data_IF_210901374437
#
_entry.id   IF_210901374437
#
_cell.length_a   1.000
_cell.length_b   1.000
_cell.length_c   1.000
_cell.angle_alpha   90.00
_cell.angle_beta   90.00
_cell.angle_gamma   90.00
#
_symmetry.space_group_name_H-M   'P 1'
#
loop_
_entity.id
_entity.type
_entity.pdbx_description
1 polymer ?
#
# COMPACT_ATOMS: atom_id res chain seq x y z
N UNK A 1 11.68 -6.21 -30.42
CA UNK A 1 12.25 -5.48 -29.42
C UNK A 1 11.70 -3.98 -29.67
N UNK A 2 11.39 -3.83 -31.01
CA UNK A 2 10.98 -1.90 -30.74
C UNK A 2 9.46 -1.85 -29.89
N UNK A 3 8.87 -2.72 -30.10
CA UNK A 3 7.43 -2.81 -29.83
C UNK A 3 7.50 -2.97 -27.83
N UNK A 4 7.93 -3.63 -27.90
CA UNK A 4 8.77 -3.88 -26.18
C UNK A 4 9.33 -2.40 -25.48
N UNK A 5 9.57 -1.66 -25.96
CA UNK A 5 10.36 -0.26 -25.83
C UNK A 5 8.95 0.69 -25.79
N UNK A 6 8.25 0.70 -26.86
CA UNK A 6 7.10 2.28 -26.84
C UNK A 6 6.72 1.43 -25.68
N UNK A 7 6.13 0.27 -25.48
CA UNK A 7 5.03 -0.10 -24.28
C UNK A 7 5.66 0.52 -23.17
N UNK A 8 6.70 0.26 -22.59
CA UNK A 8 7.24 0.67 -21.42
C UNK A 8 7.67 1.82 -21.35
N UNK A 9 7.60 2.65 -22.63
CA UNK A 9 7.59 4.47 -22.72
C UNK A 9 6.45 5.04 -22.14
N UNK A 10 5.03 4.24 -22.44
CA UNK A 10 3.95 4.56 -21.86
C UNK A 10 3.72 4.10 -20.62
N UNK A 11 3.80 2.82 -19.82
CA UNK A 11 3.82 2.41 -18.37
C UNK A 11 4.84 3.91 -17.38
N UNK A 12 5.67 3.99 -17.78
CA UNK A 12 7.34 5.09 -17.49
C UNK A 12 6.29 6.31 -17.21
N UNK A 13 6.05 6.84 -18.49
CA UNK A 13 4.80 8.17 -18.48
C UNK A 13 4.00 8.37 -17.27
N UNK A 14 2.74 6.70 -17.48
CA UNK A 14 2.13 6.99 -16.08
C UNK A 14 2.06 7.34 -14.93
N UNK A 15 3.76 6.80 -14.30
CA UNK A 15 4.41 6.89 -13.24
C UNK A 15 4.85 7.96 -12.82
N UNK A 16 5.62 8.62 -14.25
CA UNK A 16 5.63 10.28 -13.70
C UNK A 16 4.31 10.95 -13.89
N UNK A 17 3.29 10.53 -14.28
CA UNK A 17 2.15 11.47 -14.26
C UNK A 17 1.05 11.14 -13.04
N UNK A 18 1.73 10.61 -12.06
CA UNK A 18 1.00 10.37 -10.56
C UNK A 18 2.16 10.87 -9.73
N UNK A 19 3.10 11.17 -10.29
CA UNK A 19 4.46 11.19 -8.93
C UNK A 19 4.20 13.10 -8.95
N UNK A 20 4.81 13.56 -7.62
CA UNK A 20 4.39 15.00 -6.97
C UNK A 20 5.10 15.76 -7.98
N UNK A 21 5.97 16.10 -8.86
CA UNK A 21 6.98 16.43 -9.71
C UNK A 21 6.26 17.41 -11.18
N UNK A 22 6.04 18.70 -11.49
CA UNK A 22 5.93 18.94 -12.87
C UNK A 22 4.98 18.44 -13.60
N UNK A 23 4.16 18.21 -13.58
CA UNK A 23 2.85 17.17 -13.91
C UNK A 23 2.17 18.11 -15.25
N UNK A 24 1.62 18.88 -15.54
CA UNK A 24 0.82 19.47 -16.43
C UNK A 24 1.58 19.00 -17.86
N UNK A 25 2.86 19.39 -18.14
CA UNK A 25 3.37 18.31 -19.36
C UNK A 25 3.39 17.18 -19.78
N UNK A 26 3.66 16.59 -19.14
CA UNK A 26 3.18 14.86 -18.53
C UNK A 26 2.15 14.70 -19.01
N UNK A 27 1.16 15.12 -17.95
CA UNK A 27 -0.21 15.00 -18.20
C UNK A 27 -0.52 14.64 -19.45
N UNK A 28 -0.47 15.91 -19.96
CA UNK A 28 -0.48 16.46 -21.66
C UNK A 28 0.30 15.23 -22.49
N UNK A 29 0.79 15.03 -22.45
CA UNK A 29 1.69 13.66 -22.86
C UNK A 29 0.95 12.93 -23.39
N UNK A 30 0.62 12.41 -21.94
CA UNK A 30 -0.58 10.86 -21.64
C UNK A 30 -1.45 11.27 -22.06
N UNK A 31 -1.98 11.76 -21.49
CA UNK A 31 -3.64 12.27 -22.66
C UNK A 31 -3.31 12.06 -24.01
N UNK A 32 -2.09 12.16 -24.87
CA UNK A 32 -2.42 11.77 -26.31
C UNK A 32 -1.93 10.54 -26.60
N UNK A 33 -1.67 9.96 -25.59
CA UNK A 33 -1.34 8.18 -25.60
C UNK A 33 -2.45 7.57 -24.32
N UNK A 34 -3.80 7.93 -24.24
CA UNK A 34 -5.23 7.43 -23.40
C UNK A 34 -6.00 7.67 -24.37
N UNK A 35 -6.99 6.24 -24.33
CA UNK A 35 -8.03 5.93 -25.07
C UNK A 35 -8.98 6.65 -23.98
N UNK A 36 -8.70 6.60 -22.95
CA UNK A 36 -9.95 7.08 -21.74
C UNK A 36 -9.88 8.53 -20.76
N UNK A 37 -10.69 9.10 -21.22
CA UNK A 37 -10.50 10.66 -20.74
C UNK A 37 -11.07 10.39 -19.16
N UNK A 38 -11.20 9.71 -18.48
CA UNK A 38 -11.61 9.70 -17.18
C UNK A 38 -10.32 8.92 -16.60
N UNK A 39 -9.29 8.63 -16.95
CA UNK A 39 -8.17 8.71 -16.39
C UNK A 39 -7.85 9.49 -16.73
N UNK A 40 -7.48 10.79 -17.22
CA UNK A 40 -6.97 11.97 -17.12
C UNK A 40 -7.33 12.70 -15.83
N UNK A 41 -8.67 12.42 -15.76
CA UNK A 41 -9.32 13.08 -14.68
C UNK A 41 -9.58 12.54 -13.42
N UNK A 42 -8.78 11.04 -12.65
CA UNK A 42 -8.65 10.54 -11.93
C UNK A 42 -7.10 10.86 -11.95
N UNK A 43 -6.28 10.83 -12.67
CA UNK A 43 -5.10 11.57 -12.42
C UNK A 43 -5.13 13.01 -11.55
N UNK A 44 -5.77 14.02 -11.84
CA UNK A 44 -5.82 15.65 -11.67
C UNK A 44 -6.44 15.37 -10.26
N UNK A 45 -7.17 14.24 -10.27
CA UNK A 45 -8.26 14.45 -8.47
C UNK A 45 -7.38 13.64 -7.94
N UNK A 46 -6.47 12.89 -8.17
CA UNK A 46 -5.63 12.19 -7.30
C UNK A 46 -4.69 12.93 -7.18
N UNK A 47 -3.78 13.90 -7.99
CA UNK A 47 -2.87 14.65 -7.70
C UNK A 47 -3.17 15.87 -6.55
N UNK A 48 -4.61 16.53 -6.84
CA UNK A 48 -4.91 17.60 -6.17
C UNK A 48 -5.51 16.86 -4.56
N UNK A 49 -5.79 15.27 -4.51
CA UNK A 49 -6.31 15.26 -3.33
C UNK A 49 -4.75 14.85 -2.54
N UNK A 50 -3.68 14.11 -2.88
CA UNK A 50 -2.31 14.04 -2.28
C UNK A 50 -2.01 15.32 -1.65
N UNK A 51 -1.98 16.66 -2.53
CA UNK A 51 -1.19 17.48 -2.69
C UNK A 51 -1.59 18.17 -1.37
N UNK A 52 -3.13 18.76 -2.04
CA UNK A 52 -3.89 19.04 -0.13
C UNK A 52 -3.89 18.28 1.26
N UNK A 53 -3.72 17.20 1.07
CA UNK A 53 -3.71 15.98 1.65
C UNK A 53 -2.30 16.60 2.67
N UNK A 54 -1.40 16.61 1.96
CA UNK A 54 0.42 16.68 2.39
C UNK A 54 0.35 17.88 3.16
N UNK A 55 0.16 18.97 2.12
CA UNK A 55 -0.16 20.01 2.87
C UNK A 55 -0.70 20.27 4.30
N UNK A 56 -2.25 19.98 4.46
CA UNK A 56 -3.17 20.25 5.58
C UNK A 56 -2.31 19.48 6.57
N UNK A 57 -1.39 18.42 6.07
CA UNK A 57 -0.47 17.55 7.58
C UNK A 57 0.75 18.01 7.84
N UNK A 58 1.17 19.39 6.74
CA UNK A 58 2.41 19.93 7.12
C UNK A 58 3.55 19.31 6.62
N UNK A 59 3.93 17.98 5.70
CA UNK A 59 4.54 17.19 4.86
C UNK A 59 4.90 17.18 3.54
N UNK A 60 6.41 16.94 3.38
CA UNK A 60 6.41 16.56 1.94
C UNK A 60 6.65 15.65 1.32
N UNK A 61 6.39 14.94 0.37
CA UNK A 61 7.22 14.09 -0.55
C UNK A 61 7.97 14.21 -1.26
N UNK A 62 9.77 14.03 -1.05
CA UNK A 62 11.01 14.52 -2.15
C UNK A 62 11.42 13.44 -2.71
N UNK A 63 12.00 13.23 -3.64
CA UNK A 63 12.94 12.13 -4.34
C UNK A 63 12.30 11.06 -4.38
N UNK A 64 11.06 11.73 -4.79
CA UNK A 64 10.09 10.48 -5.46
C UNK A 64 10.43 9.27 -6.96
N UNK A 65 10.71 8.42 -6.82
CA UNK A 65 10.89 7.55 -7.94
C UNK A 65 9.91 5.97 -7.96
N UNK A 66 9.84 6.22 -9.06
CA UNK A 66 8.90 4.43 -9.93
C UNK A 66 10.21 3.48 -10.07
N UNK A 67 10.02 2.55 -9.82
CA UNK A 67 11.26 1.43 -10.44
C UNK A 67 10.76 0.12 -10.63
N UNK A 68 10.44 0.16 -11.95
CA UNK A 68 9.74 -1.28 -12.66
C UNK A 68 10.56 -2.31 -12.35
N UNK A 69 9.68 -3.65 -11.16
CA UNK A 69 10.17 -4.70 -11.29
C UNK A 69 9.73 -5.87 -12.02
N UNK A 70 8.58 -6.12 -12.31
CA UNK A 70 8.23 -7.09 -12.92
C UNK A 70 7.00 -6.44 -13.99
N UNK A 71 7.04 -7.79 -14.79
CA UNK A 71 6.07 -6.78 -16.18
C UNK A 71 5.35 -8.55 -16.11
N UNK A 72 4.22 -9.09 -16.43
CA UNK A 72 3.88 -10.05 -16.92
C UNK A 72 2.58 -10.28 -18.11
N UNK A 73 2.61 -10.30 -19.01
CA UNK A 73 1.84 -9.84 -20.30
C UNK A 73 1.03 -11.06 -20.96
N UNK A 74 -0.12 -10.70 -21.25
CA UNK A 74 -0.99 -11.22 -21.97
C UNK A 74 -1.45 -10.28 -23.50
N UNK A 75 -0.85 -10.54 -24.68
CA UNK A 75 -0.98 -10.58 -25.38
C UNK A 75 -1.82 -10.61 -26.51
N UNK A 76 -2.96 -10.62 -27.11
CA UNK A 76 -3.68 -10.45 -28.17
C UNK A 76 -3.36 -9.46 -29.36
N UNK A 77 -3.66 -9.77 -31.05
CA UNK A 77 -2.97 -9.10 -32.32
C UNK A 77 -2.63 -7.51 -31.67
N UNK A 78 -4.11 -6.81 -31.25
CA UNK A 78 -4.18 -4.90 -30.68
C UNK A 78 -4.29 -5.06 -29.53
N UNK A 79 -4.38 -5.52 -28.59
CA UNK A 79 -4.24 -5.76 -27.11
C UNK A 79 -3.26 -5.92 -26.26
N UNK A 80 -3.09 -5.53 -25.14
CA UNK A 80 -2.15 -5.47 -23.78
C UNK A 80 -2.56 -5.66 -22.39
N UNK A 81 -2.78 -6.82 -22.16
CA UNK A 81 -3.04 -6.87 -20.18
C UNK A 81 -1.95 -7.37 -19.76
N UNK A 82 -1.61 -6.54 -18.91
CA UNK A 82 -0.38 -6.80 -18.01
C UNK A 82 -0.23 -6.06 -16.58
N UNK A 83 0.28 -7.35 -15.75
CA UNK A 83 0.52 -7.04 -14.32
C UNK A 83 1.60 -6.30 -14.38
N UNK A 84 2.32 -5.34 -13.33
CA UNK A 84 3.21 -4.73 -13.62
C UNK A 84 3.68 -4.61 -11.92
N UNK A 85 5.09 -4.92 -11.49
CA UNK A 85 5.41 -4.65 -10.09
C UNK A 85 5.99 -3.70 -10.23
N UNK A 86 5.98 -2.67 -9.12
CA UNK A 86 6.85 -1.31 -9.09
C UNK A 86 7.48 -0.97 -8.06
N UNK A 87 8.61 -0.74 -7.66
CA UNK A 87 9.15 -0.04 -6.53
C UNK A 87 8.75 1.39 -6.77
N UNK A 88 8.31 1.99 -5.57
CA UNK A 88 7.95 3.27 -5.48
C UNK A 88 9.22 3.59 -4.65
N UNK A 89 9.93 4.36 -4.26
CA UNK A 89 11.07 4.92 -3.27
C UNK A 89 10.57 6.42 -3.43
N UNK A 90 10.89 6.83 -2.37
CA UNK A 90 10.24 8.71 -1.59
C UNK A 90 11.41 9.13 -0.12
N UNK A 91 11.38 10.10 -0.15
CA UNK A 91 11.36 10.56 1.48
C UNK A 91 10.34 11.37 2.02
N UNK A 92 9.85 11.02 2.76
CA UNK A 92 8.63 11.82 3.92
C UNK A 92 9.89 12.69 4.09
N UNK A 93 9.17 13.84 4.34
CA UNK A 93 9.76 14.91 4.89
C UNK A 93 8.93 16.08 5.58
N UNK A 94 9.11 16.35 7.12
CA UNK A 94 8.50 17.47 7.92
C UNK A 94 9.14 18.30 8.92
N UNK A 95 9.34 19.54 8.39
CA UNK A 95 10.30 20.14 9.34
C UNK A 95 11.52 19.80 9.09
N UNK A 96 12.46 19.51 9.52
CA UNK A 96 13.81 18.88 9.57
C UNK A 96 14.09 17.03 9.19
N UNK A 97 12.66 16.98 9.92
CA UNK A 97 13.00 15.04 9.97
C UNK A 97 12.69 14.62 7.98
N UNK A 98 13.69 13.83 7.67
CA UNK A 98 13.57 13.16 6.67
C UNK A 98 13.65 11.59 7.09
N UNK A 99 12.57 10.98 6.60
CA UNK A 99 12.30 9.50 6.72
C UNK A 99 12.13 8.53 5.04
N UNK A 100 13.54 8.05 4.70
CA UNK A 100 13.41 7.25 3.44
C UNK A 100 12.47 5.86 3.24
N UNK A 101 11.31 5.76 2.97
CA UNK A 101 10.37 4.91 2.30
C UNK A 101 10.19 4.28 1.26
N UNK A 102 9.81 3.06 1.04
CA UNK A 102 9.78 2.15 0.15
C UNK A 102 7.92 1.51 0.08
N UNK A 103 7.62 1.39 -1.03
CA UNK A 103 6.49 0.22 -1.60
C UNK A 103 7.13 -0.15 -2.48
N UNK A 104 6.41 -1.49 -2.29
CA UNK A 104 6.01 -3.13 -4.22
C UNK A 104 4.59 -2.30 -4.57
N UNK A 105 4.25 -1.80 -5.31
CA UNK A 105 2.67 -1.69 -5.74
C UNK A 105 2.53 -2.73 -7.03
N UNK A 106 1.33 -3.06 -7.12
CA UNK A 106 1.24 -3.97 -8.28
C UNK A 106 -0.18 -3.52 -8.85
N UNK A 107 0.00 -2.91 -10.29
CA UNK A 107 -0.83 -2.21 -10.97
C UNK A 107 -1.27 -2.99 -12.48
N UNK A 108 -2.52 -3.37 -12.39
CA UNK A 108 -2.87 -4.19 -13.93
C UNK A 108 -2.94 -2.76 -14.97
N UNK A 109 -2.21 -2.78 -16.29
CA UNK A 109 -2.38 -1.78 -17.27
C UNK A 109 -3.20 -2.93 -18.26
N UNK A 110 -4.16 -1.91 -19.21
CA UNK A 110 -4.98 -2.19 -20.57
C UNK A 110 -4.70 -1.25 -21.64
N UNK A 111 -3.84 -1.85 -22.43
CA UNK A 111 -3.37 -0.82 -23.61
C UNK A 111 -3.93 -1.58 -24.86
N UNK A 112 -4.54 -0.60 -25.99
CA UNK A 112 -5.09 -0.92 -27.00
C UNK A 112 -3.88 -0.36 -28.35
N UNK A 113 -3.61 -1.16 -29.58
CA UNK A 113 -2.59 -0.62 -30.53
C UNK A 113 -4.04 -0.60 -31.88
N UNK A 114 -3.62 0.56 -32.16
CA UNK A 114 -4.13 1.69 -33.11
C UNK A 114 -3.44 2.42 -33.90
N UNK A 115 -3.47 1.73 -35.59
CA UNK A 115 -2.40 2.73 -36.32
C UNK A 115 -0.88 2.96 -35.96
N UNK A 116 -0.28 1.31 -35.38
CA UNK A 116 0.98 1.10 -34.91
C UNK A 116 1.65 1.42 -34.00
N UNK A 117 0.57 2.54 -33.46
CA UNK A 117 0.57 3.20 -31.48
C UNK A 117 -0.65 2.57 -30.82
N UNK A 118 0.61 2.40 -29.48
CA UNK A 118 -0.16 1.86 -27.95
C UNK A 118 -0.71 3.00 -27.59
N UNK A 119 -1.78 2.09 -26.83
CA UNK A 119 -2.93 3.56 -26.17
C UNK A 119 -3.18 2.89 -24.88
N UNK A 120 -2.76 3.74 -23.75
CA UNK A 120 -3.39 3.09 -22.66
C UNK A 120 -5.08 3.17 -22.50
N UNK A 121 -5.92 2.23 -22.63
CA UNK A 121 -7.37 2.12 -22.08
C UNK A 121 -7.76 2.38 -20.50
N UNK A 122 -6.95 1.44 -19.86
CA UNK A 122 -7.20 1.79 -18.63
C UNK A 122 -5.73 1.15 -17.46
N UNK A 123 -6.16 1.87 -15.93
CA UNK A 123 -4.99 1.11 -15.39
C UNK A 123 -5.57 1.14 -13.92
N UNK A 124 -5.13 0.36 -13.14
CA UNK A 124 -6.01 -0.40 -11.91
C UNK A 124 -4.93 -0.36 -11.12
N UNK A 125 -4.78 0.06 -9.68
CA UNK A 125 -3.74 -0.02 -8.82
C UNK A 125 -4.65 -1.32 -7.60
N UNK A 126 -3.76 -2.14 -7.51
CA UNK A 126 -4.56 -3.68 -6.67
C UNK A 126 -5.09 -3.19 -5.01
N UNK A 127 -3.68 -2.47 -4.56
CA UNK A 127 -4.08 -1.76 -3.36
C UNK A 127 -5.69 -1.44 -3.36
N UNK A 128 -6.03 0.12 -3.77
CA UNK A 128 -6.78 0.76 -4.00
C UNK A 128 -8.00 0.20 -4.37
N UNK A 129 -8.19 -0.45 -5.80
CA UNK A 129 -8.88 -1.14 -6.13
C UNK A 129 -8.92 -2.91 -6.38
N UNK A 130 -8.77 -3.70 -5.18
CA UNK A 130 -8.69 -4.81 -4.99
C UNK A 130 -9.30 -5.57 -5.47
N UNK A 131 -10.97 -5.44 -5.26
CA UNK A 131 -12.14 -6.01 -6.09
C UNK A 131 -12.42 -5.62 -6.91
N UNK A 132 -11.97 -4.67 -8.05
CA UNK A 132 -11.95 -4.53 -9.02
C UNK A 132 -11.24 -4.88 -10.05
N UNK A 133 -9.79 -5.47 -9.22
CA UNK A 133 -8.39 -5.84 -9.83
C UNK A 133 -8.89 -7.43 -10.14
N UNK A 134 -9.77 -7.93 -8.89
CA UNK A 134 -9.61 -9.22 -8.67
C UNK A 134 -10.29 -10.13 -9.80
N UNK A 135 -11.75 -9.25 -10.18
CA UNK A 135 -12.40 -9.31 -11.62
C UNK A 135 -11.88 -9.25 -13.12
N UNK A 136 -10.69 -8.19 -13.00
CA UNK A 136 -9.95 -8.07 -14.07
C UNK A 136 -8.69 -9.26 -14.63
N UNK A 137 -8.31 -9.95 -13.43
CA UNK A 137 -7.21 -10.58 -13.56
C UNK A 137 -7.81 -12.25 -13.94
N UNK A 138 -9.07 -12.09 -13.59
CA UNK A 138 -10.16 -13.78 -14.01
C UNK A 138 -9.75 -13.45 -15.74
N UNK A 139 -9.40 -14.88 -15.72
CA UNK A 139 -8.72 -15.27 -17.17
C UNK A 139 -9.74 -15.25 -18.00
N UNK A 140 -11.01 -15.57 -17.13
CA UNK A 140 -11.90 -15.58 -18.49
C UNK A 140 -13.25 -14.29 -18.82
N UNK A 141 -12.08 -12.96 -18.14
CA UNK A 141 -12.72 -11.67 -18.28
C UNK A 141 -11.83 -11.24 -19.87
N UNK A 142 -12.70 -10.82 -20.70
CA UNK A 142 -12.48 -10.17 -22.11
C UNK A 142 -12.93 -8.32 -21.57
N UNK A 143 -11.98 -8.29 -21.02
CA UNK A 143 -11.46 -6.52 -21.02
C UNK A 143 -12.14 -5.65 -21.74
N UNK A 144 -11.61 -6.39 -23.19
CA UNK A 144 -11.71 -5.42 -24.78
C UNK A 144 -13.46 -5.92 -25.32
N UNK A 145 -13.74 -6.66 -25.18
CA UNK A 145 -15.17 -7.09 -25.55
C UNK A 145 -16.30 -5.89 -25.55
N UNK A 146 -17.29 -6.05 -26.61
CA UNK A 146 -18.18 -4.88 -26.39
C UNK A 146 -19.09 -5.17 -25.68
N UNK A 147 -19.47 -6.50 -24.88
CA UNK A 147 -20.29 -6.65 -23.74
C UNK A 147 -19.71 -5.63 -22.23
N UNK A 148 -18.13 -5.75 -22.23
CA UNK A 148 -17.82 -4.98 -20.80
C UNK A 148 -17.59 -3.50 -20.81
N UNK A 149 -18.14 -2.84 -22.04
CA UNK A 149 -18.11 -1.63 -22.38
C UNK A 149 -18.86 -0.73 -21.31
N UNK A 150 -19.73 -1.47 -20.71
CA UNK A 150 -20.41 -0.55 -19.63
C UNK A 150 -19.86 -0.49 -18.16
N UNK A 151 -19.28 -2.03 -18.33
CA UNK A 151 -18.34 -2.36 -17.00
C UNK A 151 -17.40 -1.32 -16.80
N UNK A 152 -16.52 -1.01 -17.71
CA UNK A 152 -15.70 -0.03 -17.89
C UNK A 152 -16.30 1.48 -17.45
N UNK A 153 -17.01 1.51 -17.96
CA UNK A 153 -17.81 3.06 -17.62
C UNK A 153 -18.44 3.27 -16.19
N UNK A 154 -18.71 2.32 -15.19
CA UNK A 154 -18.77 1.91 -14.60
C UNK A 154 -17.88 2.29 -13.34
N UNK A 155 -16.97 1.49 -13.75
CA UNK A 155 -15.53 1.09 -12.94
C UNK A 155 -15.36 2.71 -13.02
N UNK A 156 -14.94 3.10 -13.78
CA UNK A 156 -14.29 4.56 -14.22
C UNK A 156 -15.20 5.72 -13.10
N UNK A 157 -16.42 5.78 -13.35
CA UNK A 157 -17.03 6.18 -12.62
C UNK A 157 -16.88 6.03 -11.05
N UNK A 158 -16.82 4.75 -10.73
CA UNK A 158 -16.36 4.39 -9.34
C UNK A 158 -15.16 5.18 -8.96
N UNK A 159 -13.96 5.11 -9.66
CA UNK A 159 -12.54 5.83 -8.95
C UNK A 159 -12.95 6.94 -9.21
N UNK A 160 -13.62 7.84 -10.10
CA UNK A 160 -13.30 9.26 -9.81
C UNK A 160 -14.64 9.84 -9.14
N UNK A 161 -15.67 9.12 -8.66
CA UNK A 161 -16.54 9.19 -7.38
C UNK A 161 -15.63 9.29 -6.13
N UNK A 162 -14.90 7.97 -5.88
CA UNK A 162 -13.94 8.22 -4.72
C UNK A 162 -13.22 9.16 -4.71
N UNK A 163 -12.41 9.49 -5.62
CA UNK A 163 -11.36 10.53 -5.12
C UNK A 163 -12.30 12.08 -4.95
N UNK A 164 -13.26 12.06 -5.57
CA UNK A 164 -14.30 13.58 -5.37
C UNK A 164 -14.46 13.36 -3.97
N UNK A 165 -15.13 12.22 -3.41
CA UNK A 165 -15.59 12.13 -2.36
C UNK A 165 -14.43 12.18 -1.16
N UNK A 166 -13.18 11.69 -1.13
CA UNK A 166 -12.01 11.72 -0.26
C UNK A 166 -12.08 13.84 -0.05
N UNK A 167 -11.93 14.20 -1.76
CA UNK A 167 -11.53 15.35 -1.54
C UNK A 167 -12.57 16.48 -0.70
N UNK A 168 -14.01 15.96 -0.88
CA UNK A 168 -15.14 16.81 0.00
C UNK A 168 -14.67 16.77 0.99
N UNK A 169 -14.83 15.86 1.65
CA UNK A 169 -14.57 15.42 2.91
C UNK A 169 -12.33 15.36 3.67
N UNK A 170 -12.47 15.99 2.98
CA UNK A 170 -10.58 16.27 2.85
C UNK A 170 -10.57 16.48 4.54
N UNK A 171 -10.92 17.80 5.24
CA UNK A 171 -10.98 18.66 6.31
C UNK A 171 -11.56 17.26 7.86
N UNK A 172 -12.49 16.88 7.30
CA UNK A 172 -13.08 16.03 8.72
C UNK A 172 -11.39 14.58 8.16
N UNK A 173 -10.98 14.54 7.43
CA UNK A 173 -9.83 13.25 7.43
C UNK A 173 -8.92 13.87 7.70
N UNK A 174 -8.70 14.72 8.00
CA UNK A 174 -6.86 15.58 8.60
C UNK A 174 -7.42 15.62 9.67
N UNK A 175 -8.44 16.09 10.20
CA UNK A 175 -9.34 16.33 12.03
C UNK A 175 -9.06 14.80 12.20
N UNK A 176 -9.42 13.74 11.50
CA UNK A 176 -9.77 12.48 12.27
C UNK A 176 -7.99 11.72 12.42
N UNK A 177 -6.85 12.24 11.49
CA UNK A 177 -5.87 11.98 11.17
C UNK A 177 -4.67 12.32 12.67
N UNK A 178 -4.90 13.49 12.39
CA UNK A 178 -4.52 14.34 13.37
C UNK A 178 -4.73 13.69 14.90
N UNK A 179 -5.90 13.40 15.23
CA UNK A 179 -6.07 12.64 16.49
C UNK A 179 -5.26 11.64 16.61
N UNK A 180 -4.74 10.92 15.80
CA UNK A 180 -3.96 9.48 15.90
C UNK A 180 -2.62 9.68 15.98
N UNK A 181 -1.98 11.14 15.82
CA UNK A 181 -0.73 11.05 15.83
C UNK A 181 -0.61 11.67 17.93
N UNK A 182 0.83 10.53 17.58
CA UNK A 182 1.27 10.34 19.09
C UNK A 182 1.50 11.77 19.56
N UNK A 183 1.10 11.94 20.90
CA UNK A 183 1.39 13.28 21.72
C UNK A 183 2.78 12.79 22.56
N UNK A 184 3.38 11.56 22.53
CA UNK A 184 4.43 11.26 23.70
C UNK A 184 5.63 9.59 23.42
N UNK A 185 6.65 10.50 23.23
CA UNK A 185 7.55 9.09 22.99
C UNK A 185 7.56 8.66 24.56
N UNK A 186 6.81 7.47 24.79
CA UNK A 186 7.34 6.65 26.00
C UNK A 186 7.33 5.28 26.03
N UNK A 187 8.88 5.26 26.15
CA UNK A 187 9.42 3.82 26.02
C UNK A 187 9.22 3.16 27.30
N UNK A 188 7.88 1.92 27.08
CA UNK A 188 8.37 1.38 28.05
C UNK A 188 9.18 0.15 27.55
N UNK A 189 10.19 0.01 28.86
CA UNK A 189 10.93 -1.33 28.74
C UNK A 189 10.57 -2.63 29.26
N UNK A 190 10.25 -3.34 28.35
CA UNK A 190 9.44 -4.69 28.80
C UNK A 190 10.80 -5.79 28.85
N UNK A 191 10.45 -6.69 29.78
CA UNK A 191 11.09 -7.77 30.24
C UNK A 191 10.79 -9.14 28.96
N UNK A 192 11.86 -8.96 27.90
CA UNK A 192 11.58 -10.43 27.50
C UNK A 192 11.50 -10.06 25.73
N UNK A 193 10.82 -9.03 25.24
CA UNK A 193 10.90 -8.31 24.15
C UNK A 193 11.73 -7.06 23.43
N UNK A 194 12.84 -7.70 22.42
CA UNK A 194 13.72 -6.66 21.63
C UNK A 194 12.90 -5.85 20.71
N UNK A 195 12.48 -4.60 20.80
CA UNK A 195 11.85 -4.22 20.03
C UNK A 195 13.13 -3.75 18.99
N UNK A 196 14.08 -3.34 19.15
CA UNK A 196 15.47 -2.72 18.15
C UNK A 196 15.27 -4.39 17.09
N UNK A 197 15.42 -5.36 17.96
CA UNK A 197 16.00 -6.41 17.19
C UNK A 197 14.72 -7.24 16.12
N UNK A 198 13.40 -6.83 16.66
CA UNK A 198 12.53 -7.01 16.05
C UNK A 198 12.08 -6.17 14.52
N UNK A 199 12.73 -4.76 14.96
CA UNK A 199 12.62 -3.93 14.02
C UNK A 199 13.71 -3.54 12.79
N UNK A 200 14.98 -4.43 13.03
CA UNK A 200 16.12 -4.83 12.38
C UNK A 200 15.38 -5.58 11.69
N UNK A 201 14.97 -6.73 12.01
CA UNK A 201 14.37 -7.67 11.32
C UNK A 201 13.33 -7.36 10.22
N UNK A 202 12.63 -6.43 11.13
CA UNK A 202 11.60 -5.91 9.58
C UNK A 202 11.65 -5.05 9.01
N UNK A 203 12.78 -4.01 8.92
CA UNK A 203 13.42 -2.95 7.93
C UNK A 203 14.02 -3.82 6.95
N UNK A 204 15.39 -4.91 7.46
CA UNK A 204 15.74 -6.20 6.69
C UNK A 204 15.37 -6.69 5.89
N UNK A 205 13.76 -7.46 5.61
CA UNK A 205 13.17 -8.05 5.08
C UNK A 205 11.84 -7.77 4.57
N UNK A 206 11.49 -6.68 4.65
CA UNK A 206 10.15 -5.42 4.37
C UNK A 206 10.02 -5.60 2.72
N UNK A 207 11.17 -5.55 1.94
CA UNK A 207 10.79 -6.00 0.76
C UNK A 207 11.84 -7.05 0.18
N UNK A 208 12.21 -7.58 1.28
CA UNK A 208 13.46 -8.78 0.52
C UNK A 208 12.75 -10.30 1.82
N UNK A 209 11.98 -11.18 1.47
CA UNK A 209 11.71 -12.07 2.19
C UNK A 209 12.99 -12.74 2.30
N UNK A 210 12.47 -13.45 3.71
CA UNK A 210 13.61 -14.14 4.34
C UNK A 210 13.02 -15.71 3.56
N UNK A 211 13.97 -16.11 3.23
CA UNK A 211 13.99 -17.62 2.54
C UNK A 211 14.33 -18.78 3.42
N UNK A 212 14.84 -18.13 4.87
CA UNK A 212 14.41 -19.46 6.17
C UNK A 212 12.56 -19.76 6.39
N UNK A 213 12.33 -18.70 5.44
CA UNK A 213 10.37 -19.18 5.67
C UNK A 213 9.62 -18.87 4.27
N UNK A 214 8.51 -19.95 4.65
CA UNK A 214 8.06 -20.06 2.98
C UNK A 214 6.92 -18.81 2.93
N UNK A 215 6.75 -18.51 1.48
CA UNK A 215 5.77 -17.18 1.50
C UNK A 215 4.13 -17.67 1.34
N UNK A 216 3.64 -16.86 1.47
CA UNK A 216 2.25 -17.23 1.39
C UNK A 216 1.52 -15.76 1.06
N UNK A 217 1.85 -15.14 -0.06
CA UNK A 217 1.89 -13.82 -0.94
C UNK A 217 0.47 -14.62 -2.00
N UNK A 218 0.84 -15.60 -2.77
CA UNK A 218 0.47 -16.56 -2.91
C UNK A 218 -1.06 -17.27 -2.74
N UNK A 219 -1.50 -17.06 -1.50
CA UNK A 219 -2.02 -17.84 -0.71
C UNK A 219 -2.39 -17.58 0.54
N UNK A 220 -2.87 -16.02 0.23
CA UNK A 220 -3.97 -15.38 1.22
C UNK A 220 -3.15 -14.26 1.83
N UNK A 221 -2.15 -13.97 1.68
CA UNK A 221 -0.98 -12.89 2.15
C UNK A 221 -0.17 -13.36 3.16
N UNK A 222 0.63 -13.08 3.35
CA UNK A 222 2.48 -12.97 3.94
C UNK A 222 2.41 -12.04 5.23
N UNK A 223 1.46 -11.25 5.33
CA UNK A 223 1.58 -9.92 6.30
C UNK A 223 1.78 -10.54 7.82
N UNK A 224 0.96 -11.70 8.28
CA UNK A 224 0.86 -12.22 9.32
C UNK A 224 2.06 -13.22 9.56
N UNK A 225 2.39 -13.85 8.58
CA UNK A 225 4.05 -14.70 8.83
C UNK A 225 4.94 -13.71 8.98
N UNK A 226 4.69 -12.67 8.34
CA UNK A 226 6.15 -11.95 8.45
C UNK A 226 6.09 -10.91 9.73
N UNK A 227 5.31 -10.69 10.42
CA UNK A 227 4.87 -10.06 11.44
C UNK A 227 5.00 -10.85 12.72
N UNK A 228 4.56 -12.23 12.58
CA UNK A 228 5.50 -13.33 13.44
C UNK A 228 6.96 -13.76 13.31
N UNK A 229 7.30 -13.62 12.16
CA UNK A 229 8.48 -13.11 12.20
C UNK A 229 9.40 -12.66 12.98
N UNK A 230 8.99 -11.21 12.72
CA UNK A 230 9.79 -9.79 13.38
C UNK A 230 9.56 -9.89 15.43
N UNK A 231 8.08 -10.63 15.68
CA UNK A 231 8.22 -10.93 17.05
C UNK A 231 9.34 -12.23 17.66
N UNK A 232 9.75 -13.35 16.95
CA UNK A 232 10.07 -14.14 16.98
C UNK A 232 11.88 -13.45 17.14
N UNK A 233 12.01 -12.69 16.18
CA UNK A 233 13.35 -11.96 16.15
C UNK A 233 13.50 -11.14 17.30
N UNK A 234 12.83 -10.71 17.90
CA UNK A 234 12.22 -10.03 18.86
C UNK A 234 12.77 -10.49 20.57
N UNK A 235 12.75 -11.74 20.42
CA UNK A 235 12.51 -13.07 21.28
C UNK A 235 11.60 -13.74 22.06
N UNK A 236 10.36 -13.61 21.00
CA UNK A 236 8.98 -13.88 21.84
C UNK A 236 9.05 -15.64 20.82
N UNK A 237 9.76 -16.30 22.33
CA UNK A 237 9.80 -18.18 22.05
C UNK A 237 7.96 -18.42 21.03
N UNK A 238 8.81 -19.63 20.05
CA UNK A 238 7.63 -20.28 19.65
C UNK A 238 6.67 -21.32 20.69
N UNK A 239 5.81 -21.66 20.52
CA UNK A 239 4.95 -22.31 21.46
C UNK A 239 4.37 -23.31 20.56
N UNK A 240 3.64 -24.29 21.43
CA UNK A 240 2.93 -25.19 20.38
C UNK A 240 1.84 -24.82 19.58
N UNK A 241 0.94 -23.61 20.14
CA UNK A 241 -0.06 -22.94 19.41
C UNK A 241 0.51 -21.70 18.62
N UNK A 242 1.88 -21.17 18.70
CA UNK A 242 2.44 -20.16 17.80
C UNK A 242 3.56 -20.76 17.31
N UNK A 243 3.86 -21.61 15.99
CA UNK A 243 5.47 -21.96 15.33
C UNK A 243 4.67 -21.02 13.74
N UNK A 244 6.17 -21.90 12.85
CA UNK A 244 6.00 -21.22 11.68
C UNK A 244 5.06 -22.34 11.21
N UNK A 245 3.57 -21.58 10.06
CA UNK A 245 2.50 -22.28 9.72
C UNK A 245 1.55 -22.30 10.23
N UNK A 246 1.42 -22.54 11.52
CA UNK A 246 0.14 -22.76 12.53
C UNK A 246 -0.96 -21.25 12.37
N UNK A 247 -1.76 -21.31 12.84
CA UNK A 247 -2.99 -20.66 12.54
C UNK A 247 -2.72 -19.06 12.91
N UNK A 248 -2.08 -19.03 14.09
CA UNK A 248 -1.73 -17.56 15.16
C UNK A 248 -0.48 -17.27 14.16
N UNK A 249 0.38 -17.74 13.19
CA UNK A 249 1.66 -17.28 12.85
C UNK A 249 1.24 -16.50 11.75
N UNK A 250 0.30 -17.05 10.44
CA UNK A 250 -0.39 -16.41 9.80
C UNK A 250 -1.46 -16.28 9.45
N UNK A 251 -2.17 -15.73 10.23
CA UNK A 251 -3.62 -15.26 10.30
C UNK A 251 -4.09 -14.26 11.22
N UNK A 252 -4.05 -13.18 10.54
CA UNK A 252 -4.46 -12.13 11.51
C UNK A 252 -5.37 -11.62 12.66
N UNK A 253 -6.87 -12.26 12.82
CA UNK A 253 -7.52 -12.81 13.51
C UNK A 253 -6.86 -13.41 14.79
N UNK A 254 -6.02 -14.32 14.20
CA UNK A 254 -5.50 -15.84 15.08
C UNK A 254 -4.02 -15.14 15.57
N UNK A 255 -3.46 -14.24 15.31
CA UNK A 255 -2.10 -13.61 16.00
C UNK A 255 -2.65 -13.12 16.90
N UNK A 256 -3.79 -11.93 16.79
CA UNK A 256 -4.50 -11.13 17.71
C UNK A 256 -4.75 -12.15 19.03
N UNK A 257 -5.64 -13.04 19.02
CA UNK A 257 -6.09 -13.34 20.09
C UNK A 257 -4.89 -14.14 20.71
N UNK A 258 -4.06 -14.61 20.40
CA UNK A 258 -2.85 -16.10 21.08
C UNK A 258 -2.44 -14.42 21.34
N UNK A 259 -1.92 -13.21 21.16
CA UNK A 259 -1.28 -12.20 21.69
C UNK A 259 -1.72 -11.46 22.76
N UNK A 260 -2.80 -11.53 22.85
CA UNK A 260 -4.02 -10.98 23.88
C UNK A 260 -4.53 -12.18 25.05
N UNK A 261 -4.78 -13.27 24.50
CA UNK A 261 -4.91 -14.75 25.15
C UNK A 261 -3.91 -15.13 26.33
N UNK A 262 -2.61 -15.13 26.04
CA UNK A 262 -1.03 -14.63 26.52
C UNK A 262 -0.34 -14.10 27.19
N UNK A 263 -1.15 -12.47 27.16
CA UNK A 263 -0.58 -11.64 27.98
C UNK A 263 0.62 -11.32 27.35
N UNK A 264 1.01 -11.23 25.76
CA UNK A 264 2.11 -10.96 25.08
C UNK A 264 1.56 -9.71 24.65
N UNK A 265 0.40 -8.86 24.12
CA UNK A 265 0.20 -8.15 23.73
C UNK A 265 -1.12 -7.13 24.51
N UNK A 266 -1.21 -6.34 24.62
CA UNK A 266 -2.28 -5.23 25.31
C UNK A 266 -3.33 -4.73 23.57
N UNK A 267 -4.09 -5.00 23.59
CA UNK A 267 -5.00 -3.73 22.68
C UNK A 267 -5.33 -2.87 23.46
N UNK A 268 -4.98 -1.18 22.94
CA UNK A 268 -5.08 -0.03 23.81
C UNK A 268 -6.14 0.98 22.87
N UNK A 269 -7.01 1.66 23.63
CA UNK A 269 -8.00 2.27 22.63
C UNK A 269 -7.19 3.78 21.93
N UNK A 270 -7.46 4.28 20.84
CA UNK A 270 -7.06 4.86 19.92
C UNK A 270 -5.80 5.98 20.49
N UNK A 271 -6.39 6.42 22.01
CA UNK A 271 -5.51 7.57 22.20
C UNK A 271 -4.28 6.53 23.36
N UNK A 272 -3.72 5.83 23.06
CA UNK A 272 -2.89 4.98 24.26
C UNK A 272 -1.25 4.78 23.58
N UNK A 273 -0.77 5.18 24.90
CA UNK A 273 1.23 5.25 23.83
C UNK A 273 1.89 4.40 23.26
N UNK A 274 1.78 4.38 21.95
CA UNK A 274 2.49 3.15 21.30
C UNK A 274 3.36 3.37 20.93
N UNK A 275 4.66 2.19 21.04
CA UNK A 275 6.19 2.57 20.75
C UNK A 275 6.56 1.64 19.49
N UNK A 276 7.49 1.89 19.13
CA UNK A 276 8.33 1.53 18.12
C UNK A 276 8.29 -0.28 18.33
N UNK A 277 8.12 -1.06 17.33
CA UNK A 277 7.85 -2.63 17.28
C UNK A 277 6.49 -3.34 18.09
N UNK A 278 5.86 -2.28 18.25
CA UNK A 278 3.88 -2.89 18.66
C UNK A 278 3.65 -2.96 16.58
N UNK A 279 2.75 -3.62 16.58
CA UNK A 279 1.63 -4.35 15.91
C UNK A 279 1.05 -3.42 15.40
N UNK A 280 0.69 -2.89 14.29
CA UNK A 280 -0.87 -2.04 13.66
C UNK A 280 -1.02 -3.23 12.95
N UNK A 281 -3.08 -3.41 12.99
CA UNK A 281 -3.99 -4.25 11.67
C UNK A 281 -4.57 -3.18 11.52
N UNK A 282 -5.03 -3.15 9.94
CA UNK A 282 -6.11 -2.57 8.84
C UNK A 282 -7.49 -3.95 8.73
N UNK A 283 -8.22 -2.50 9.30
CA UNK A 283 -9.59 -3.10 8.73
C UNK A 283 -10.22 -3.03 7.43
N UNK A 284 -10.39 -4.00 6.86
CA UNK A 284 -11.17 -3.92 5.41
C UNK A 284 -12.91 -3.79 5.27
N UNK A 285 -13.26 -2.65 4.86
CA UNK A 285 -14.63 -2.48 4.81
C UNK A 285 -15.11 -3.65 4.04
N UNK A 286 -14.51 -4.30 3.02
CA UNK A 286 -14.72 -4.88 2.01
C UNK A 286 -14.96 -6.60 2.57
N UNK A 287 -14.01 -6.85 3.69
CA UNK A 287 -14.54 -8.31 4.06
C UNK A 287 -14.35 -8.34 5.25
N UNK A 288 -15.16 -7.14 6.15
CA UNK A 288 -15.94 -6.79 7.61
C UNK A 288 -14.92 -7.35 8.70
N UNK A 289 -13.58 -7.19 8.62
CA UNK A 289 -12.27 -7.74 9.70
C UNK A 289 -11.32 -7.16 9.14
N UNK A 290 -10.42 -7.24 10.08
CA UNK A 290 -8.84 -7.12 10.33
C UNK A 290 -8.54 -7.63 9.81
N UNK A 291 -7.37 -7.62 8.67
CA UNK A 291 -7.14 -8.43 7.80
C UNK A 291 -5.49 -8.06 7.03
N UNK A 292 -5.22 -6.95 7.07
CA UNK A 292 -4.04 -6.53 7.11
C UNK A 292 -2.95 -6.43 8.35
N UNK A 293 -1.91 -6.72 8.43
CA UNK A 293 -1.17 -6.45 9.79
C UNK A 293 0.37 -5.69 9.24
N UNK A 294 0.95 -5.12 9.96
CA UNK A 294 2.42 -4.38 9.99
C UNK A 294 3.27 -4.42 11.36
N UNK A 295 4.43 -3.56 11.54
CA UNK A 295 5.03 -3.59 12.42
C UNK A 295 5.64 -2.09 12.56
N UNK A 296 5.00 -1.26 13.26
CA UNK A 296 5.43 0.47 13.54
C UNK A 296 7.37 -0.11 14.09
N UNK A 297 7.69 0.74 12.98
CA UNK A 297 9.33 0.66 12.89
C UNK A 297 9.98 2.23 13.31
N UNK A 298 9.13 3.20 13.19
CA UNK A 298 9.58 4.73 13.62
C UNK A 298 8.05 5.63 13.87
N UNK A 299 8.61 6.10 15.28
CA UNK A 299 7.99 7.20 14.99
C UNK A 299 8.35 8.82 15.59
N UNK A 300 7.92 9.69 14.46
CA UNK A 300 8.69 10.94 14.47
C UNK A 300 8.16 11.72 15.62
N UNK A 301 9.29 12.99 15.72
CA UNK A 301 9.20 14.38 16.84
C UNK A 301 7.81 14.69 16.35
N UNK A 302 6.87 14.52 15.35
CA UNK A 302 5.18 14.94 14.94
C UNK A 302 4.27 14.42 15.29
N UNK A 303 4.97 12.79 16.25
CA UNK A 303 3.74 11.48 15.70
C UNK A 303 3.69 10.54 15.13
N UNK A 304 4.19 10.82 13.86
CA UNK A 304 3.82 10.00 12.70
C UNK A 304 4.37 9.36 12.99
N UNK A 305 3.52 7.57 12.63
CA UNK A 305 3.93 6.44 12.88
C UNK A 305 4.38 6.07 11.22
N UNK A 306 5.33 4.95 11.32
CA UNK A 306 6.10 4.25 10.02
C UNK A 306 5.92 3.23 10.15
N UNK A 307 5.68 2.41 9.37
CA UNK A 307 5.80 1.00 9.08
C UNK A 307 6.13 0.23 8.61
N UNK A 308 6.53 -1.26 9.02
CA UNK A 308 6.63 -2.28 7.96
C UNK A 308 5.68 -3.41 7.35
N UNK A 309 5.55 -3.69 6.61
CA UNK A 309 4.58 -4.84 6.08
C UNK A 309 4.89 -5.73 4.94
N UNK A 310 4.78 -7.14 4.99
CA UNK A 310 4.24 -8.25 3.54
C UNK A 310 2.93 -7.76 3.03
N UNK A 311 2.67 -8.28 1.19
CA UNK A 311 1.67 -8.29 0.98
C UNK A 311 0.97 -7.33 0.85
N UNK A 312 1.56 -6.33 -0.06
CA UNK A 312 1.50 -5.13 0.49
C UNK A 312 3.10 -4.30 -0.22
N UNK A 313 4.04 -4.69 0.34
CA UNK A 313 5.41 -4.81 1.06
C UNK A 313 5.75 -3.26 0.97
N UNK A 314 5.79 -2.69 2.27
CA UNK A 314 6.45 -1.77 2.57
C UNK A 314 7.36 -1.74 3.02
N UNK A 315 8.10 -0.47 3.31
CA UNK A 315 9.56 -0.37 4.43
C UNK A 315 9.03 1.46 5.21
N UNK A 316 9.49 1.38 6.40
CA UNK A 316 9.41 2.85 7.15
C UNK A 316 8.13 3.76 6.14
N UNK A 317 7.09 3.11 5.60
CA UNK A 317 6.30 3.65 5.32
C UNK A 317 5.24 4.61 6.32
N UNK A 318 5.09 5.81 5.69
CA UNK A 318 4.02 6.74 6.87
C UNK A 318 2.60 6.48 6.69
N UNK A 319 2.06 6.47 7.96
CA UNK A 319 0.57 6.05 8.14
C UNK A 319 -0.26 6.56 7.72
N UNK A 320 0.29 8.26 7.44
CA UNK A 320 -0.55 9.28 6.46
C UNK A 320 -0.59 9.06 5.45
N UNK A 321 0.27 7.86 4.28
CA UNK A 321 -0.20 7.70 3.35
C UNK A 321 -1.20 6.50 2.81
N UNK A 322 -1.55 5.85 4.31
CA UNK A 322 -2.57 4.86 4.10
C UNK A 322 -3.93 5.22 4.63
N UNK A 323 -3.61 5.73 6.12
CA UNK A 323 -4.76 5.74 6.69
C UNK A 323 -5.47 7.54 6.72
N UNK A 324 -6.21 7.84 6.81
CA UNK A 324 -7.69 7.30 6.16
C UNK A 324 -8.04 6.96 4.94
N UNK A 325 -7.11 7.05 3.79
CA UNK A 325 -7.32 7.15 2.61
C UNK A 325 -7.66 5.73 2.10
N UNK A 326 -7.18 4.44 2.54
CA UNK A 326 -7.17 3.20 1.98
C UNK A 326 -7.98 2.37 3.42
N UNK A 327 -7.89 2.52 3.97
CA UNK A 327 -8.66 2.04 5.90
C UNK A 327 -9.15 3.00 6.19
N UNK A 328 -10.46 2.98 6.85
CA UNK A 328 -11.48 3.89 7.77
C UNK A 328 -11.08 3.50 9.28
N UNK A 329 -10.24 2.03 9.77
CA UNK A 329 -10.38 2.06 10.88
C UNK A 329 -8.48 1.04 10.67
N UNK A 330 -8.17 1.26 12.01
CA UNK A 330 -6.80 0.20 12.58
C UNK A 330 -6.70 0.26 14.32
N UNK A 331 -6.15 -1.10 14.39
CA UNK A 331 -5.80 -0.84 15.89
C UNK A 331 -4.56 -1.46 15.79
N UNK A 332 -4.05 -1.00 17.38
CA UNK A 332 -2.60 -0.93 17.47
C UNK A 332 -2.37 -2.13 18.88
N UNK A 333 -1.83 -3.02 18.58
CA UNK A 333 -0.99 -4.14 19.74
C UNK A 333 0.22 -3.66 20.01
N UNK A 334 -0.12 -3.67 21.31
CA UNK A 334 1.19 -3.03 22.15
C UNK A 334 2.01 -4.55 22.73
N UNK A 335 2.81 -4.35 22.47
CA UNK A 335 3.47 -5.91 22.61
C UNK A 335 4.34 -5.27 24.20
N UNK A 336 3.97 -6.52 25.38
CA UNK A 336 4.59 -6.28 26.39
C UNK A 336 5.74 -6.44 26.63
#
# INVERSE_FOLDING_TARGET
>A
MVLFFMYNNIIKLYFKSISCAKKDRIINKLNKLSLNPTLIQEIHLLNKFKETWRLSLGYAIKKEKYVIKNITSTKNKNTISSIIKVKHNFTYTKGTENVSSSEILEYAFFCKKINLKWFIVDVYNKELFSSLYTKITDKSFDYFSRDNSNLLLIRDNIKLYYWQNKLKSIESLVLAYKKTLSTQNKSHIYRGYNRINAINYAQKHALNYNNSYKSFDNSGGDCTNYISQCLHAGGIPFSNSWAPYKNPWIRVKDLYYYLINNNIGIDYEVDSNYSIGDIIQFFSNEKGFFSHSGIITKINQYGEYFYCCHSLDKLNFPLSEIYPLYYDKYRIIHIN
#
